data_IF_164549942212
#
_entry.id   IF_164549942212
#
_cell.length_a   1.000
_cell.length_b   1.000
_cell.length_c   1.000
_cell.angle_alpha   90.00
_cell.angle_beta   90.00
_cell.angle_gamma   90.00
#
_symmetry.space_group_name_H-M   'P 1'
#
loop_
_entity.id
_entity.type
_entity.pdbx_description
1 polymer ?
#
# COMPACT_ATOMS: atom_id res chain seq x y z
N UNK A 1 2.05 9.98 -3.32
CA UNK A 1 1.84 9.54 -4.45
C UNK A 1 0.99 8.31 -3.72
N UNK A 2 0.04 7.94 -5.00
CA UNK A 2 -0.76 7.05 -5.23
C UNK A 2 -0.90 5.69 -5.86
N UNK A 3 -0.79 4.42 -5.89
CA UNK A 3 -0.59 3.89 -6.84
C UNK A 3 -1.26 2.32 -6.21
N UNK A 4 -2.29 2.11 -7.45
CA UNK A 4 -3.19 0.81 -7.08
C UNK A 4 -2.63 -0.21 -7.51
N UNK A 5 -1.44 -0.62 -7.57
CA UNK A 5 -0.53 -1.58 -7.85
C UNK A 5 1.00 -1.52 -8.08
N UNK A 6 1.71 -2.39 -8.00
CA UNK A 6 3.27 -2.64 -7.86
C UNK A 6 3.77 -1.70 -9.01
N UNK A 7 3.58 -2.32 -10.78
CA UNK A 7 2.97 -1.77 -11.44
C UNK A 7 3.42 -0.26 -11.60
N UNK A 8 2.48 -0.19 -11.79
CA UNK A 8 2.20 1.55 -11.50
C UNK A 8 3.10 2.45 -10.63
N UNK A 9 3.35 1.69 -9.46
CA UNK A 9 4.67 2.60 -8.91
C UNK A 9 5.93 2.38 -9.29
N UNK A 10 6.23 1.00 -9.69
CA UNK A 10 7.68 1.20 -10.64
C UNK A 10 7.68 1.73 -11.56
N UNK A 11 6.66 1.85 -12.86
CA UNK A 11 6.65 2.97 -13.92
C UNK A 11 7.14 4.15 -13.33
N UNK A 12 6.73 4.98 -12.40
CA UNK A 12 6.46 6.17 -11.83
C UNK A 12 8.24 6.00 -11.26
N UNK A 13 8.25 5.51 -10.62
CA UNK A 13 10.12 5.28 -10.09
C UNK A 13 10.93 5.07 -11.14
N UNK A 14 11.06 4.47 -12.45
CA UNK A 14 11.44 4.58 -13.39
C UNK A 14 12.10 5.78 -14.41
N UNK A 15 10.20 6.25 -14.27
CA UNK A 15 10.43 7.73 -15.09
C UNK A 15 10.63 9.01 -13.93
N UNK A 16 11.27 8.31 -12.83
CA UNK A 16 12.11 9.66 -11.98
C UNK A 16 10.74 10.54 -11.74
N UNK A 17 9.95 10.11 -11.20
CA UNK A 17 8.41 11.00 -11.23
C UNK A 17 8.08 11.28 -9.87
N UNK A 18 9.06 9.91 -8.72
CA UNK A 18 9.33 10.27 -7.77
C UNK A 18 10.51 10.82 -7.08
N UNK A 19 10.31 11.80 -5.68
CA UNK A 19 11.14 12.97 -5.25
C UNK A 19 11.30 12.57 -4.01
N UNK A 20 12.34 13.48 -3.54
CA UNK A 20 13.11 13.62 -2.37
C UNK A 20 10.93 14.40 -1.34
N UNK A 21 10.94 13.33 -0.19
CA UNK A 21 9.58 13.79 0.93
C UNK A 21 8.60 13.35 0.06
N UNK A 22 8.73 12.29 -0.90
CA UNK A 22 6.94 11.85 -0.84
C UNK A 22 6.96 10.62 -0.24
N UNK A 23 6.05 10.38 0.14
CA UNK A 23 5.11 9.01 0.43
C UNK A 23 4.53 8.41 -0.45
N UNK A 24 5.17 7.23 -1.21
CA UNK A 24 4.76 6.11 -2.12
C UNK A 24 3.82 4.97 -1.56
N UNK A 25 2.77 5.22 -1.81
CA UNK A 25 1.76 4.55 -0.79
C UNK A 25 1.13 3.56 -2.36
N UNK A 26 1.31 2.23 -2.04
CA UNK A 26 0.86 1.05 -3.02
C UNK A 26 -0.54 0.57 -2.53
N UNK A 27 -1.77 0.15 -3.64
CA UNK A 27 -2.90 -0.06 -2.59
C UNK A 27 -3.16 -1.50 -3.36
N UNK A 28 -4.26 -2.38 -2.85
CA UNK A 28 -4.65 -3.68 -3.71
C UNK A 28 -3.76 -4.21 -3.71
N UNK A 29 -2.59 -4.39 -3.08
CA UNK A 29 -1.64 -5.40 -3.05
C UNK A 29 -1.53 -6.69 -1.72
N UNK A 30 -2.61 -6.45 -0.59
CA UNK A 30 -2.76 -7.63 0.23
C UNK A 30 -3.43 -8.65 0.21
N UNK A 31 -3.64 -9.35 0.96
CA UNK A 31 -4.30 -10.98 0.93
C UNK A 31 -5.72 -10.71 -0.29
N UNK A 32 -6.63 -9.85 -0.16
CA UNK A 32 -7.86 -9.81 -0.69
C UNK A 32 -7.62 -9.14 -2.03
N UNK A 33 -7.10 -7.78 -2.13
CA UNK A 33 -6.65 -7.16 -2.98
C UNK A 33 -5.69 -7.66 -4.52
N UNK A 34 -4.50 -7.84 -3.32
CA UNK A 34 -3.42 -8.77 -4.51
C UNK A 34 -3.49 -10.06 -3.91
N UNK A 35 -4.20 -10.99 -4.15
CA UNK A 35 -3.99 -12.50 -3.86
C UNK A 35 -2.66 -12.99 -3.62
N UNK A 36 -2.20 -13.38 -2.37
CA UNK A 36 -0.98 -13.65 -2.03
C UNK A 36 0.24 -12.90 -1.33
N UNK A 37 -0.35 -11.92 -1.29
CA UNK A 37 0.59 -10.52 -0.77
C UNK A 37 2.17 -10.24 -1.47
N UNK A 38 1.67 -9.47 -2.73
CA UNK A 38 3.28 -9.42 -3.41
C UNK A 38 4.19 -9.00 -2.40
N UNK A 39 5.82 -8.92 -3.05
CA UNK A 39 6.63 -8.36 -2.00
C UNK A 39 6.72 -7.33 -2.96
N UNK A 40 7.57 -6.07 -2.64
CA UNK A 40 8.01 -5.21 -2.81
C UNK A 40 9.11 -4.66 -3.01
N UNK A 41 9.98 -6.02 -2.95
CA UNK A 41 11.29 -5.94 -3.98
C UNK A 41 11.94 -4.87 -4.81
N UNK A 42 11.12 -5.21 -5.47
CA UNK A 42 11.65 -4.53 -6.80
C UNK A 42 11.17 -2.67 -6.88
N UNK A 43 10.28 -2.40 -6.50
CA UNK A 43 10.04 -0.85 -6.01
C UNK A 43 11.10 -0.16 -5.11
N UNK A 44 11.72 -0.48 -4.16
CA UNK A 44 12.60 -0.75 -3.04
C UNK A 44 13.51 -0.31 -3.63
N UNK A 45 14.04 -1.54 -4.08
CA UNK A 45 15.52 -1.55 -5.15
C UNK A 45 15.65 -0.80 -6.04
N UNK A 46 14.72 -0.27 -6.87
CA UNK A 46 14.87 0.79 -7.46
C UNK A 46 14.43 2.09 -7.05
N UNK A 47 13.96 2.09 -6.08
CA UNK A 47 14.37 3.90 -5.29
C UNK A 47 15.56 4.14 -4.87
N UNK A 48 16.36 2.73 -4.21
CA UNK A 48 17.35 3.24 -3.47
C UNK A 48 18.57 2.86 -4.41
N UNK A 49 18.79 2.29 -5.81
CA UNK A 49 19.32 2.51 -6.83
C UNK A 49 19.16 4.11 -7.53
N UNK A 50 18.48 4.76 -7.30
CA UNK A 50 17.78 6.31 -7.55
C UNK A 50 18.69 6.85 -6.27
N UNK A 51 19.18 6.72 -5.23
CA UNK A 51 19.56 7.14 -4.14
C UNK A 51 18.35 7.73 -3.07
N UNK A 52 17.29 7.51 -3.01
CA UNK A 52 15.65 7.80 -2.07
C UNK A 52 15.45 7.07 -1.71
N UNK A 53 16.05 6.12 -0.97
CA UNK A 53 15.95 5.18 0.24
C UNK A 53 15.93 6.08 1.35
N UNK A 54 16.41 6.87 1.55
CA UNK A 54 16.11 7.68 2.70
C UNK A 54 15.54 9.13 3.11
N UNK A 55 14.85 9.16 1.53
CA UNK A 55 14.07 10.13 1.76
C UNK A 55 12.51 10.16 0.90
N UNK A 56 12.50 9.19 1.00
CA UNK A 56 11.19 8.45 0.24
C UNK A 56 10.59 7.31 1.40
N UNK A 57 9.18 7.56 1.98
CA UNK A 57 8.91 6.54 2.39
C UNK A 57 7.93 5.77 1.55
N UNK A 58 7.91 4.43 1.90
CA UNK A 58 6.98 3.14 1.17
C UNK A 58 5.78 2.59 1.77
N UNK A 59 4.70 2.79 2.22
CA UNK A 59 3.39 2.35 2.63
C UNK A 59 3.00 1.16 1.53
N UNK A 60 2.45 0.19 2.27
CA UNK A 60 1.63 -0.64 1.79
C UNK A 60 1.14 -1.51 2.26
N UNK A 61 -0.10 -2.17 1.93
CA UNK A 61 -0.80 -3.73 2.29
C UNK A 61 0.01 -4.91 2.42
N UNK A 62 1.00 -4.72 1.04
CA UNK A 62 1.95 -5.61 0.57
C UNK A 62 3.10 -5.89 1.60
N UNK A 63 4.36 -6.63 1.60
CA UNK A 63 5.06 -7.21 2.57
C UNK A 63 6.44 -6.48 1.76
N UNK A 64 7.55 -6.42 2.79
CA UNK A 64 8.72 -6.46 2.43
C UNK A 64 9.82 -7.30 2.81
N UNK A 65 10.87 -7.68 1.63
CA UNK A 65 12.05 -8.41 1.82
C UNK A 65 12.83 -7.95 3.44
N UNK A 66 13.40 -8.90 3.83
CA UNK A 66 14.10 -8.11 5.28
C UNK A 66 15.36 -7.36 4.62
N UNK A 67 15.73 -7.65 3.13
CA UNK A 67 16.81 -6.45 3.01
C UNK A 67 16.42 -4.68 2.27
N UNK A 68 15.18 -4.30 2.53
CA UNK A 68 14.42 -3.15 2.67
C UNK A 68 15.06 -1.80 2.98
N UNK A 69 15.30 -1.05 2.55
CA UNK A 69 15.84 -0.04 3.35
C UNK A 69 15.23 1.06 3.14
N UNK A 70 15.34 1.96 4.00
CA UNK A 70 14.34 3.13 4.07
C UNK A 70 13.19 3.31 5.22
N UNK A 71 11.99 4.15 4.83
CA UNK A 71 10.67 3.82 5.65
C UNK A 71 9.84 3.02 5.25
N UNK A 72 9.76 1.98 4.95
CA UNK A 72 9.25 1.27 4.19
C UNK A 72 7.97 -0.13 5.38
N UNK A 73 6.78 0.80 5.12
CA UNK A 73 5.50 -0.08 6.14
C UNK A 73 4.88 -1.17 5.58
N UNK A 74 4.71 -2.04 5.80
CA UNK A 74 3.78 -3.10 5.45
C UNK A 74 3.10 -3.85 5.93
N UNK A 75 1.83 -4.36 5.74
CA UNK A 75 1.00 -5.02 6.13
C UNK A 75 0.00 -4.14 6.79
N UNK A 76 -0.16 -2.74 6.03
CA UNK A 76 -1.04 -1.79 6.79
C UNK A 76 -2.43 -2.38 6.56
N UNK A 77 -2.90 -2.66 7.42
CA UNK A 77 -4.28 -3.16 7.90
C UNK A 77 -5.37 -1.83 8.39
N UNK A 78 -6.65 -1.83 8.41
CA UNK A 78 -7.20 -2.93 7.15
C UNK A 78 -6.89 -2.58 5.74
N UNK A 79 -7.10 -3.48 4.91
CA UNK A 79 -6.55 -3.18 3.37
C UNK A 79 -7.51 -2.35 2.27
N UNK A 80 -6.56 -2.01 1.25
CA UNK A 80 -7.88 -1.02 0.74
C UNK A 80 -9.06 -1.92 -0.35
N UNK A 81 -8.74 -3.17 -0.60
CA UNK A 81 -9.77 -4.15 -0.92
C UNK A 81 -11.18 -3.99 0.10
N UNK A 82 -11.05 -4.22 1.04
CA UNK A 82 -12.59 -3.76 2.06
C UNK A 82 -12.51 -2.61 2.66
N UNK A 83 -11.78 -1.50 1.72
CA UNK A 83 -12.42 0.01 2.24
C UNK A 83 -11.84 0.21 3.72
N UNK A 84 -10.25 -0.64 3.82
CA UNK A 84 -9.42 0.00 5.03
C UNK A 84 -8.87 1.66 4.49
N UNK A 85 -8.44 2.74 5.47
CA UNK A 85 -8.43 4.09 5.56
C UNK A 85 -7.36 4.30 4.35
N UNK A 86 -6.20 3.16 4.21
CA UNK A 86 -5.18 3.19 2.56
C UNK A 86 -5.78 3.80 1.45
N UNK A 87 -7.03 3.00 1.20
CA UNK A 87 -8.02 3.06 0.16
C UNK A 87 -8.50 4.54 0.08
N UNK A 88 -8.52 5.29 1.00
CA UNK A 88 -9.20 7.08 0.99
C UNK A 88 -8.35 7.70 0.69
N UNK A 89 -6.70 7.36 0.60
CA UNK A 89 -5.63 8.50 0.22
C UNK A 89 -5.37 8.75 -1.19
N UNK A 90 -5.49 10.07 -1.10
CA UNK A 90 -5.44 10.55 -2.71
C UNK A 90 -4.22 10.84 -2.88
N UNK A 91 -3.86 11.27 -3.92
CA UNK A 91 -2.62 12.04 -4.76
C UNK A 91 -2.75 13.24 -3.97
N UNK A 92 -1.64 13.80 -3.25
CA UNK A 92 -0.95 14.89 -2.92
C UNK A 92 -1.64 15.21 -1.02
N UNK A 93 -2.04 14.03 -0.68
CA UNK A 93 -2.50 14.16 0.65
C UNK A 93 -1.02 13.87 1.40
N UNK A 94 -1.09 14.78 2.95
CA UNK A 94 -0.18 14.66 3.20
C UNK A 94 0.02 13.60 4.49
N UNK A 95 1.60 12.56 4.57
CA UNK A 95 1.34 12.15 5.45
C UNK A 95 2.17 12.04 6.32
N UNK A 96 2.03 11.97 7.90
CA UNK A 96 2.90 12.17 8.79
C UNK A 96 3.75 10.78 9.22
N UNK A 97 5.31 10.30 9.10
CA UNK A 97 5.47 9.20 9.96
C UNK A 97 6.49 9.74 11.15
N UNK A 98 5.93 9.45 12.01
CA UNK A 98 6.60 9.34 13.42
C UNK A 98 7.51 8.21 13.60
N UNK A 99 8.30 8.09 13.43
CA UNK A 99 8.63 6.07 13.68
C UNK A 99 9.37 6.04 15.17
N UNK A 100 9.44 7.57 15.72
CA UNK A 100 10.23 7.15 17.22
C UNK A 100 8.85 6.81 18.26
N UNK A 101 7.82 7.46 17.74
CA UNK A 101 6.42 7.26 18.46
C UNK A 101 5.65 6.03 18.02
N UNK A 102 5.88 5.37 16.81
CA UNK A 102 5.42 4.63 16.30
C UNK A 102 3.80 4.82 15.85
N UNK A 103 3.75 5.93 14.66
CA UNK A 103 2.82 6.84 14.51
C UNK A 103 2.70 7.13 13.22
N UNK A 104 1.64 6.48 12.40
CA UNK A 104 1.40 7.08 11.12
C UNK A 104 -0.25 8.00 11.19
N UNK A 105 0.06 9.26 10.58
CA UNK A 105 -1.28 10.08 10.19
C UNK A 105 -1.63 10.38 8.78
N UNK A 106 -2.22 10.47 8.41
CA UNK A 106 -3.05 10.85 7.02
C UNK A 106 -3.45 11.93 7.41
N UNK A 107 -3.22 13.36 7.00
CA UNK A 107 -3.53 14.60 7.44
C UNK A 107 -4.69 15.60 6.49
N UNK A 108 -5.82 14.58 6.74
CA UNK A 108 -7.26 14.62 6.52
C UNK A 108 -8.10 14.68 7.49
N UNK A 109 -9.35 15.90 7.56
CA UNK A 109 -10.33 15.43 8.48
C UNK A 109 -10.80 14.21 8.69
N UNK A 110 -11.65 13.85 9.54
CA UNK A 110 -11.88 13.04 9.83
C UNK A 110 -13.65 13.09 8.77
N UNK A 111 -14.31 14.47 8.69
CA UNK A 111 -15.49 14.72 7.77
C UNK A 111 -15.14 14.78 6.35
N UNK A 112 -13.71 14.74 5.85
CA UNK A 112 -13.50 14.32 4.67
C UNK A 112 -13.13 13.32 4.55
N UNK A 113 -12.47 12.26 5.23
CA UNK A 113 -12.34 10.96 5.38
C UNK A 113 -13.60 10.30 5.47
N UNK A 114 -14.89 10.67 6.12
CA UNK A 114 -16.43 9.97 5.80
C UNK A 114 -16.63 10.27 4.44
N UNK A 115 -16.57 11.91 3.94
CA UNK A 115 -16.99 11.69 2.93
C UNK A 115 -16.38 10.85 1.36
N UNK A 116 -14.84 10.57 1.61
CA UNK A 116 -14.63 9.52 0.85
C UNK A 116 -15.00 8.07 0.80
N UNK A 117 -15.21 7.88 1.96
CA UNK A 117 -15.79 6.28 2.49
C UNK A 117 -16.74 6.86 1.49
N UNK A 118 -18.06 7.38 1.88
CA UNK A 118 -19.25 6.94 1.16
C UNK A 118 -18.88 7.01 -0.21
N UNK A 119 -18.12 7.37 -0.80
CA UNK A 119 -17.90 7.66 -2.26
C UNK A 119 -17.18 6.15 -2.39
N UNK A 120 -16.91 5.63 -1.92
CA UNK A 120 -15.92 4.47 -1.98
C UNK A 120 -16.45 3.68 -2.72
N UNK A 121 -16.22 2.92 -3.68
CA UNK A 121 -16.59 1.58 -3.82
C UNK A 121 -15.72 0.45 -4.54
N UNK A 122 -15.74 -0.89 -3.84
CA UNK A 122 -14.75 -2.01 -3.70
C UNK A 122 -14.30 -2.09 -4.93
N UNK A 123 -13.08 -2.02 -5.70
CA UNK A 123 -12.82 -2.41 -7.09
C UNK A 123 -13.19 -3.91 -7.65
N UNK A 124 -13.04 -4.17 -9.14
CA UNK A 124 -13.42 -5.53 -9.15
C UNK A 124 -12.20 -6.10 -8.63
N UNK A 125 -12.21 -7.61 -8.51
CA UNK A 125 -11.43 -8.42 -8.09
C UNK A 125 -10.51 -8.84 -9.09
N UNK A 126 -8.85 -8.26 -9.08
CA UNK A 126 -7.76 -8.61 -9.96
C UNK A 126 -7.49 -9.83 -10.45
N UNK A 127 -8.23 -10.87 -9.79
CA UNK A 127 -8.51 -12.67 -10.06
C UNK A 127 -10.03 -12.97 -9.71
N UNK A 128 -10.31 -13.47 -10.80
CA UNK A 128 -11.80 -13.53 -10.97
C UNK A 128 -11.91 -15.35 -10.54
N UNK A 129 -11.32 -16.46 -11.24
CA UNK A 129 -11.23 -17.65 -11.22
C UNK A 129 -10.26 -18.08 -11.12
N UNK A 130 -10.39 -19.34 -10.44
CA UNK A 130 -8.78 -20.62 -9.93
C UNK A 130 -9.08 -20.24 -8.74
N UNK A 131 -7.48 -20.81 -8.05
CA UNK A 131 -7.29 -20.89 -6.41
C UNK A 131 -6.71 -19.35 -6.38
N UNK A 132 -6.58 -18.71 -6.83
CA UNK A 132 -6.03 -17.21 -6.25
C UNK A 132 -7.78 -16.78 -5.86
N UNK A 133 -8.20 -16.43 -6.67
CA UNK A 133 -10.13 -16.15 -6.33
C UNK A 133 -10.64 -16.72 -5.20
N UNK A 134 -10.22 -18.22 -4.82
CA UNK A 134 -10.80 -18.92 -4.17
C UNK A 134 -10.12 -18.24 -3.00
N UNK A 135 -9.04 -18.08 -3.07
CA UNK A 135 -8.05 -17.47 -1.74
C UNK A 135 -8.62 -16.34 -1.12
N UNK A 136 -8.93 -15.19 -2.00
CA UNK A 136 -9.25 -13.59 -1.93
C UNK A 136 -10.05 -13.66 -1.24
N UNK A 137 -11.33 -15.10 -1.31
CA UNK A 137 -12.88 -15.06 -0.76
C UNK A 137 -12.41 -15.61 1.00
N UNK A 138 -11.60 -16.36 1.10
CA UNK A 138 -11.48 -17.09 2.34
C UNK A 138 -10.27 -16.84 3.68
N UNK A 139 -9.27 -15.84 2.61
CA UNK A 139 -8.11 -15.39 3.61
C UNK A 139 -8.95 -14.33 4.82
N UNK A 140 -8.09 -13.80 5.22
CA UNK A 140 -8.27 -12.76 6.83
C UNK A 140 -6.95 -12.43 5.95
N UNK A 141 -7.04 -11.11 7.17
CA UNK A 141 -6.59 -9.76 7.47
C UNK A 141 -5.22 -9.73 7.85
N UNK A 142 -4.20 -9.51 7.15
CA UNK A 142 -2.61 -9.78 7.24
C UNK A 142 -1.93 -9.40 8.86
N UNK A 143 -3.17 -8.89 9.42
CA UNK A 143 -2.94 -8.54 10.31
C UNK A 143 -3.34 -9.55 12.05
N UNK A 144 -4.20 -10.31 11.29
CA UNK A 144 -4.95 -11.88 11.71
C UNK A 144 -3.68 -13.15 10.77
N UNK A 145 -2.44 -12.95 10.22
CA UNK A 145 -1.77 -13.58 9.93
C UNK A 145 -2.37 -14.09 8.28
N UNK A 146 -2.79 -13.36 7.93
CA UNK A 146 -3.38 -14.02 6.40
C UNK A 146 -3.86 -15.55 5.83
N UNK A 147 -4.39 -16.23 7.47
CA UNK A 147 -4.78 -17.70 7.12
C UNK A 147 -6.06 -17.88 6.49
N UNK A 148 -6.07 -18.83 5.86
CA UNK A 148 -8.17 -19.35 5.32
C UNK A 148 -8.76 -19.51 6.38
N UNK A 149 -10.13 -19.09 6.14
CA UNK A 149 -11.13 -19.34 6.99
C UNK A 149 -12.60 -19.88 6.46
#
# INVERSE_FOLDING_TARGET
>A
RVFNDESEAMEAVQKAQIKAGDVVVIRYEGPKGGPGMREMLAVTAALAGQGLDKQVALITYGRFSGATRGASLGHCSPEAAVGGPIALVQEGDKITLDINNYKIHLEVSDEELAARKAKWVAPEPKVKTGYLARYAKLVSSADKGAILQ
#
